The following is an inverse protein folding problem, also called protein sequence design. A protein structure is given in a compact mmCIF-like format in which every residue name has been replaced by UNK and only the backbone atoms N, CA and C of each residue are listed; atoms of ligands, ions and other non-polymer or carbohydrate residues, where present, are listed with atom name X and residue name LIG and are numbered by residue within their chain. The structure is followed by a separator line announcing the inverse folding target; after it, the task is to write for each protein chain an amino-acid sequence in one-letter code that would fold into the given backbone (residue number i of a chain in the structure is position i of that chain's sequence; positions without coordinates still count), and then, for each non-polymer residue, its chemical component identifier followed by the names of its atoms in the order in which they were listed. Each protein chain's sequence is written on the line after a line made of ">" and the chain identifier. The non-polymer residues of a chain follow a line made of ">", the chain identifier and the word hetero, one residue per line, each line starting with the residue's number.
data_IF_702449372439
#
_entry.id   IF_702449372439
#
_cell.length_a   1.000
_cell.length_b   1.000
_cell.length_c   1.000
_cell.angle_alpha   90.00
_cell.angle_beta   90.00
_cell.angle_gamma   90.00
#
_symmetry.space_group_name_H-M   'P 1'
#
loop_
_entity.id
_entity.type
_entity.pdbx_description
1 polymer ?
#
# COMPACT_ATOMS: atom_id res chain seq x y z
N UNK A 1 -10.80 -20.89 -14.92
CA UNK A 1 -10.53 -20.10 -13.89
C UNK A 1 -9.52 -19.22 -13.42
N UNK A 2 -7.78 -19.88 -14.01
CA UNK A 2 -6.54 -19.22 -14.03
C UNK A 2 -6.11 -18.52 -15.34
N UNK A 3 -6.89 -17.93 -15.96
CA UNK A 3 -6.79 -17.18 -17.08
C UNK A 3 -7.65 -16.11 -16.65
N UNK A 4 -8.43 -15.77 -15.73
CA UNK A 4 -9.00 -14.40 -14.93
C UNK A 4 -8.08 -13.90 -13.96
N UNK A 5 -7.31 -15.01 -13.25
CA UNK A 5 -6.56 -14.58 -11.98
C UNK A 5 -5.57 -14.06 -12.47
N UNK A 6 -4.72 -14.72 -13.37
CA UNK A 6 -3.32 -13.99 -14.66
C UNK A 6 -3.90 -12.40 -14.55
N UNK A 7 -4.97 -12.19 -15.32
CA UNK A 7 -5.19 -11.10 -15.59
C UNK A 7 -5.51 -10.20 -14.99
N UNK A 8 -6.01 -10.24 -13.53
CA UNK A 8 -6.15 -9.56 -12.44
C UNK A 8 -4.54 -9.53 -11.94
N UNK A 9 -4.08 -10.24 -11.92
CA UNK A 9 -2.29 -10.02 -11.52
C UNK A 9 -1.93 -9.23 -12.53
N UNK A 10 -1.84 -9.34 -13.70
CA UNK A 10 -1.14 -8.47 -14.37
C UNK A 10 -1.40 -6.95 -14.43
N UNK A 11 -3.14 -6.76 -14.35
CA UNK A 11 -4.07 -5.59 -14.23
C UNK A 11 -3.32 -4.86 -12.87
N UNK A 12 -2.90 -5.37 -11.75
CA UNK A 12 -2.64 -5.05 -10.64
C UNK A 12 -0.72 -4.46 -10.58
N UNK A 13 -0.14 -5.48 -11.34
CA UNK A 13 1.03 -5.08 -11.49
C UNK A 13 1.17 -3.58 -12.25
N UNK A 14 0.51 -3.40 -13.27
CA UNK A 14 0.41 -2.19 -13.96
C UNK A 14 -0.31 -1.14 -13.44
N UNK A 15 -1.24 -1.25 -12.19
CA UNK A 15 -1.40 -0.54 -11.09
C UNK A 15 -0.52 0.00 -10.29
N UNK A 16 0.34 -0.66 -9.57
CA UNK A 16 1.41 -0.88 -8.76
C UNK A 16 2.79 0.01 -9.29
N UNK A 17 2.70 -0.40 -10.67
CA UNK A 17 4.01 0.42 -11.73
C UNK A 17 3.33 2.32 -11.73
N UNK A 18 2.13 2.05 -11.76
CA UNK A 18 1.41 3.60 -11.74
C UNK A 18 1.86 4.38 -10.55
N UNK A 19 1.76 3.74 -9.44
CA UNK A 19 1.54 4.68 -7.92
C UNK A 19 2.72 5.55 -7.93
N UNK A 20 2.79 7.10 -7.55
CA UNK A 20 2.96 8.09 -7.45
C UNK A 20 3.69 7.70 -6.49
N UNK A 21 4.78 9.17 -5.20
CA UNK A 21 5.34 9.25 -4.22
C UNK A 21 4.30 8.49 -3.14
N UNK A 22 5.05 7.51 -2.17
CA UNK A 22 4.32 7.14 -0.94
C UNK A 22 5.06 7.78 0.27
N UNK A 23 4.17 7.77 1.37
CA UNK A 23 4.39 7.87 2.80
C UNK A 23 3.89 7.00 3.44
N UNK A 24 4.24 6.97 4.70
CA UNK A 24 3.79 6.57 6.13
C UNK A 24 3.41 7.75 6.91
N UNK A 25 2.70 7.43 7.75
CA UNK A 25 2.19 8.58 8.98
C UNK A 25 0.95 8.96 8.57
N UNK A 26 0.39 10.22 9.60
CA UNK A 26 -0.75 11.30 9.72
C UNK A 26 -0.56 12.52 9.31
N UNK A 27 -0.87 13.30 8.43
CA UNK A 27 -0.65 15.40 8.18
C UNK A 27 -2.53 15.35 9.11
N UNK A 28 -2.10 16.27 9.94
CA UNK A 28 -3.09 16.82 11.03
C UNK A 28 -2.64 18.59 10.81
N UNK A 29 -3.88 19.68 11.42
CA UNK A 29 -3.10 20.69 11.23
C UNK A 29 -3.29 21.14 12.47
N UNK A 30 -2.57 21.63 13.29
CA UNK A 30 -2.92 21.83 14.91
C UNK A 30 -2.53 23.58 14.90
N UNK A 31 -3.45 24.13 15.41
CA UNK A 31 -3.49 25.56 15.93
C UNK A 31 -2.87 26.18 17.06
N UNK A 32 -2.21 27.03 17.37
CA UNK A 32 -2.56 28.07 16.36
C UNK A 32 -1.22 27.99 14.92
N UNK A 33 -1.51 27.33 14.74
CA UNK A 33 -0.81 27.32 13.02
C UNK A 33 0.11 26.44 12.15
N UNK A 34 -0.28 25.09 12.24
CA UNK A 34 0.65 24.78 11.46
C UNK A 34 0.24 23.21 10.67
N UNK A 35 0.46 22.80 9.41
CA UNK A 35 0.34 21.43 9.23
C UNK A 35 1.34 20.84 9.70
N UNK A 36 0.90 19.72 10.22
CA UNK A 36 2.27 18.75 10.62
C UNK A 36 2.08 16.71 10.09
N UNK A 37 2.88 16.52 9.62
CA UNK A 37 3.34 15.31 9.33
C UNK A 37 4.28 14.37 10.37
N UNK A 38 3.35 13.42 10.75
CA UNK A 38 3.87 12.49 11.90
C UNK A 38 4.26 11.40 11.89
N UNK A 39 5.08 10.36 11.71
CA UNK A 39 5.40 9.41 11.22
C UNK A 39 6.89 8.65 12.29
N UNK A 40 6.67 6.75 12.28
CA UNK A 40 7.71 7.17 12.85
C UNK A 40 8.31 6.09 11.75
N UNK A 41 10.14 6.73 12.91
CA UNK A 41 11.07 6.08 12.68
C UNK A 41 12.08 5.37 13.46
N UNK A 42 12.44 4.29 13.13
CA UNK A 42 13.24 3.08 14.65
C UNK A 42 12.82 2.98 15.37
N UNK A 43 11.43 2.97 15.52
CA UNK A 43 10.72 3.14 16.42
C UNK A 43 10.43 4.14 17.29
N UNK A 44 10.66 5.32 16.95
CA UNK A 44 10.73 6.76 17.66
C UNK A 44 9.76 7.92 16.99
N UNK A 45 8.84 8.25 17.39
CA UNK A 45 7.50 9.55 16.39
C UNK A 45 8.45 10.53 16.22
N UNK A 46 8.51 10.80 14.57
CA UNK A 46 9.25 11.96 14.53
C UNK A 46 7.97 12.86 13.65
N UNK A 47 7.95 14.50 14.27
CA UNK A 47 7.34 15.53 13.75
C UNK A 47 7.62 16.44 12.76
N UNK A 48 7.07 17.03 11.88
CA UNK A 48 7.88 17.81 11.09
C UNK A 48 6.72 18.80 10.46
N UNK A 49 6.77 20.06 10.72
CA UNK A 49 6.28 21.05 10.23
C UNK A 49 5.95 21.09 8.76
N UNK A 50 4.64 21.40 7.88
CA UNK A 50 4.50 21.51 6.78
C UNK A 50 4.15 23.07 6.29
N UNK A 51 4.28 23.38 5.13
CA UNK A 51 3.48 24.27 3.93
C UNK A 51 1.96 23.71 3.79
N UNK A 52 1.25 24.39 3.39
CA UNK A 52 -0.42 23.96 3.01
C UNK A 52 -0.11 23.33 1.89
N UNK A 53 0.47 23.51 0.76
CA UNK A 53 1.32 23.37 -0.38
C UNK A 53 1.70 21.10 0.27
N UNK A 54 2.72 21.20 0.51
CA UNK A 54 3.55 20.23 1.29
C UNK A 54 2.48 19.37 2.26
N UNK A 55 1.48 19.56 2.49
CA UNK A 55 0.89 19.06 3.34
C UNK A 55 -0.52 18.35 2.28
N UNK A 56 -0.72 19.06 1.66
CA UNK A 56 -1.48 17.90 0.23
C UNK A 56 -0.93 17.21 -0.43
N UNK A 57 0.56 17.37 -0.81
CA UNK A 57 1.03 16.06 -1.39
C UNK A 57 1.34 15.34 -0.45
N UNK A 58 1.93 15.55 0.81
CA UNK A 58 2.28 14.40 2.02
C UNK A 58 0.97 13.33 2.04
N UNK A 59 -0.36 14.26 2.09
CA UNK A 59 -1.72 13.64 1.98
C UNK A 59 -2.01 12.64 1.14
N UNK A 60 -1.73 12.85 -0.19
CA UNK A 60 -1.60 12.28 -1.61
C UNK A 60 -0.76 10.86 -1.61
N UNK A 61 0.41 11.42 -0.83
CA UNK A 61 1.45 10.34 -0.70
C UNK A 61 1.13 9.53 0.30
N UNK A 62 0.19 9.39 1.67
CA UNK A 62 -0.11 8.58 2.08
C UNK A 62 -1.34 7.72 1.37
N UNK A 63 -2.07 8.55 1.17
CA UNK A 63 -3.12 7.86 -0.04
C UNK A 63 -2.36 7.08 -0.88
N UNK A 64 -1.66 7.05 -1.57
CA UNK A 64 -0.88 6.12 -2.82
C UNK A 64 -0.38 4.52 -1.59
N UNK A 65 0.12 4.90 -0.12
CA UNK A 65 1.03 4.13 0.33
C UNK A 65 -0.40 3.24 0.79
N UNK A 66 -1.67 3.29 1.26
CA UNK A 66 -2.94 2.54 1.17
C UNK A 66 -2.81 1.65 0.03
N UNK A 67 -2.72 2.18 -0.84
CA UNK A 67 -3.13 2.03 -2.58
C UNK A 67 -2.01 0.63 -2.65
N UNK A 68 -1.23 1.34 -2.44
CA UNK A 68 -0.05 0.00 -2.51
C UNK A 68 -0.01 -1.11 -1.32
N UNK A 69 -0.72 -0.85 -0.11
CA UNK A 69 -0.95 -2.28 0.75
C UNK A 69 -2.27 -3.08 0.24
N UNK A 70 -3.15 -2.25 -0.45
CA UNK A 70 -4.32 -3.16 -0.83
C UNK A 70 -3.72 -3.92 -1.90
N UNK A 71 -3.22 -3.22 -2.95
CA UNK A 71 -2.72 -4.07 -4.50
C UNK A 71 -1.96 -4.99 -4.06
N UNK A 72 -0.93 -5.08 -3.11
CA UNK A 72 0.17 -5.87 -2.62
C UNK A 72 -0.63 -7.56 -2.00
N UNK A 73 -1.83 -6.83 -1.29
CA UNK A 73 -2.88 -7.70 -0.38
C UNK A 73 -3.54 -8.80 -1.64
N UNK A 74 -3.77 -7.80 -2.38
CA UNK A 74 -4.76 -8.79 -3.75
C UNK A 74 -3.63 -9.43 -3.90
N UNK A 75 -2.63 -9.31 -4.59
CA UNK A 75 -1.70 -10.18 -5.39
C UNK A 75 -1.35 -11.17 -4.74
N UNK A 76 -0.80 -11.22 -2.80
CA UNK A 76 -0.80 -12.61 -2.44
C UNK A 76 -1.89 -13.01 -2.42
N UNK A 77 -3.48 -12.71 -2.20
CA UNK A 77 -4.16 -13.59 -2.07
C UNK A 77 -5.03 -14.24 -3.54
N UNK A 78 -4.32 -13.75 -4.90
CA UNK A 78 -4.30 -14.33 -5.49
C UNK A 78 -3.63 -15.88 -5.92
N UNK A 79 -2.13 -15.33 -5.50
CA UNK A 79 -1.21 -15.87 -5.32
C UNK A 79 -1.28 -17.71 -4.82
N UNK A 80 -2.16 -17.47 -3.47
CA UNK A 80 -2.29 -18.32 -1.88
C UNK A 80 -3.06 -19.12 -2.93
N UNK A 81 -4.91 -18.46 -3.31
CA UNK A 81 -5.69 -18.86 -4.20
C UNK A 81 -5.31 -20.22 -5.22
N UNK A 82 -4.24 -19.29 -6.27
CA UNK A 82 -3.96 -20.48 -7.26
C UNK A 82 -3.21 -21.31 -6.76
N UNK A 83 -2.56 -21.84 -5.36
CA UNK A 83 -1.99 -23.02 -4.79
C UNK A 83 -3.17 -23.73 -4.50
N UNK A 84 -4.34 -22.97 -3.46
CA UNK A 84 -4.80 -23.98 -3.02
C UNK A 84 -6.03 -25.07 -4.05
N UNK A 85 -6.07 -24.12 -4.92
CA UNK A 85 -6.49 -25.04 -6.21
C UNK A 85 -5.71 -26.12 -6.85
N UNK A 86 -4.55 -26.12 -6.44
CA UNK A 86 -3.18 -27.67 -6.82
C UNK A 86 -3.83 -28.92 -6.44
N UNK A 87 -4.22 -29.95 -6.79
CA UNK A 87 -4.59 -31.43 -5.50
C UNK A 87 -3.53 -31.36 -5.28
N UNK A 88 -4.21 -31.83 -3.62
CA UNK A 88 -3.07 -32.30 -2.61
C UNK A 88 -2.53 -32.95 -3.13
N UNK A 89 -1.07 -32.99 -3.06
CA UNK A 89 0.04 -34.18 -3.29
C UNK A 89 -0.41 -35.16 -2.22
N UNK A 90 -1.43 -36.46 -2.46
CA UNK A 90 -1.44 -37.40 -1.07
C UNK A 90 0.06 -38.32 -1.94
N UNK A 91 0.54 -38.15 -0.59
CA UNK A 91 1.79 -39.15 -0.48
C UNK A 91 1.50 -40.06 0.18
N UNK A 92 1.36 -41.30 -0.71
CA UNK A 92 1.00 -42.36 -0.49
C UNK A 92 2.75 -43.07 -1.02
N UNK A 93 3.11 -43.59 -0.18
CA UNK A 93 4.19 -44.39 -0.37
C UNK A 93 4.70 -44.85 1.11
#
# INVERSE_FOLDING_TARGET
>A
MKSRLIRRYATLQKQLAAIGPVSQGSVAFQPPGSWRWTFKVKGKTACVALSAEQATEMLQAIENHKRVEEIVREMVTIQENSKADQPKKLWIS
#
